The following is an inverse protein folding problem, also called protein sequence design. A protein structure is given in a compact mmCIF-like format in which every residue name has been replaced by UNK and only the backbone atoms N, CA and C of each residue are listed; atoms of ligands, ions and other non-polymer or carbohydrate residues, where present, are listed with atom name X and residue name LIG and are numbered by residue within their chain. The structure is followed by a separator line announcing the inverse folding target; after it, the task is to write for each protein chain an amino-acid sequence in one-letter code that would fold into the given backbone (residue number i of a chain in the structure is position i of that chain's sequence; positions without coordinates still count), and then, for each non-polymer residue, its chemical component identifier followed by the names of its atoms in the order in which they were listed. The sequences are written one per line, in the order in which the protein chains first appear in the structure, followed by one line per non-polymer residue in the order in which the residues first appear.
data_IF_503552431587
#
_entry.id   IF_503552431587
#
_cell.length_a   1.000
_cell.length_b   1.000
_cell.length_c   1.000
_cell.angle_alpha   90.00
_cell.angle_beta   90.00
_cell.angle_gamma   90.00
#
_symmetry.space_group_name_H-M   'P 1'
#
loop_
_entity.id
_entity.type
_entity.pdbx_description
1 polymer ?
#
# COMPACT_ATOMS: atom_id res chain seq x y z
N UNK A 1 -8.66 -59.96 -15.75
CA UNK A 1 -9.74 -60.66 -14.98
C UNK A 1 -9.89 -59.78 -13.34
N UNK A 2 -10.46 -58.52 -13.18
CA UNK A 2 -10.03 -57.84 -11.66
C UNK A 2 -11.52 -57.08 -11.50
N UNK A 3 -11.88 -58.00 -10.20
CA UNK A 3 -13.31 -57.02 -9.77
C UNK A 3 -13.46 -56.59 -8.81
N UNK A 4 -13.90 -55.44 -8.77
CA UNK A 4 -13.71 -54.16 -8.19
C UNK A 4 -15.13 -54.62 -7.67
N UNK A 5 -15.04 -54.59 -5.72
CA UNK A 5 -16.09 -54.54 -5.07
C UNK A 5 -16.37 -52.85 -4.72
N UNK A 6 -17.48 -52.47 -4.97
CA UNK A 6 -18.08 -51.34 -3.80
C UNK A 6 -18.06 -51.10 -2.21
N UNK A 7 -17.79 -49.95 -2.06
CA UNK A 7 -18.04 -49.59 -0.82
C UNK A 7 -19.26 -49.48 -0.03
N UNK A 8 -19.34 -50.17 1.11
CA UNK A 8 -20.57 -50.03 2.01
C UNK A 8 -20.87 -48.54 2.44
N UNK A 9 -22.07 -48.36 2.10
CA UNK A 9 -22.28 -46.73 3.20
C UNK A 9 -22.31 -46.94 4.62
N UNK A 10 -21.56 -46.70 5.35
CA UNK A 10 -22.28 -46.37 6.98
C UNK A 10 -22.85 -45.63 7.38
N UNK A 11 -23.94 -46.22 8.49
CA UNK A 11 -24.86 -45.72 9.03
C UNK A 11 -25.03 -44.66 9.89
N UNK A 12 -25.86 -43.75 10.27
CA UNK A 12 -25.69 -42.63 10.36
C UNK A 12 -26.19 -43.16 12.01
N UNK A 13 -25.49 -42.71 12.99
CA UNK A 13 -25.80 -42.93 14.08
C UNK A 13 -26.33 -41.74 14.92
N UNK A 14 -27.74 -41.57 15.16
CA UNK A 14 -28.43 -40.41 15.59
C UNK A 14 -28.31 -40.39 17.42
N UNK A 15 -27.25 -39.14 17.65
CA UNK A 15 -27.01 -38.98 18.97
C UNK A 15 -28.61 -38.41 19.42
N UNK A 16 -28.86 -39.10 19.95
CA UNK A 16 -30.00 -38.72 20.98
C UNK A 16 -29.51 -37.87 22.34
N UNK A 17 -29.61 -36.39 22.38
CA UNK A 17 -29.27 -35.67 23.35
C UNK A 17 -30.31 -36.33 24.38
N UNK A 18 -29.68 -36.66 25.77
CA UNK A 18 -30.39 -37.03 27.12
C UNK A 18 -30.60 -35.52 27.88
N UNK A 19 -31.37 -35.40 28.55
CA UNK A 19 -31.44 -33.85 29.08
C UNK A 19 -30.18 -33.50 29.94
N UNK A 20 -29.87 -32.21 30.78
CA UNK A 20 -29.18 -32.29 31.45
C UNK A 20 -29.32 -32.60 32.98
N UNK A 21 -28.68 -33.03 33.73
CA UNK A 21 -29.59 -33.79 34.82
C UNK A 21 -28.05 -33.25 36.44
N UNK A 22 -27.61 -31.97 36.20
CA UNK A 22 -27.54 -31.38 37.48
C UNK A 22 -27.76 -29.20 36.83
N UNK A 23 -27.58 -28.84 38.49
CA UNK A 23 -27.89 -27.40 38.56
C UNK A 23 -26.38 -26.49 37.75
N UNK A 24 -25.02 -27.65 37.87
CA UNK A 24 -24.03 -26.63 37.39
C UNK A 24 -24.06 -26.43 35.62
N UNK A 25 -25.07 -27.47 34.96
CA UNK A 25 -24.94 -27.05 33.57
C UNK A 25 -25.92 -26.22 33.45
N UNK A 26 -26.84 -25.93 34.03
CA UNK A 26 -27.83 -24.57 33.63
C UNK A 26 -27.29 -23.42 33.91
N UNK A 27 -26.25 -23.12 35.24
CA UNK A 27 -25.70 -21.85 35.37
C UNK A 27 -24.36 -21.80 34.53
N UNK A 28 -23.94 -22.73 33.82
CA UNK A 28 -23.02 -22.19 32.88
C UNK A 28 -23.18 -22.09 30.92
N UNK A 29 -24.75 -22.61 31.43
CA UNK A 29 -25.44 -21.73 30.02
C UNK A 29 -26.37 -20.40 30.32
N UNK A 30 -26.62 -20.11 31.25
CA UNK A 30 -26.76 -18.84 31.60
C UNK A 30 -25.82 -17.77 31.97
N UNK A 31 -24.70 -18.44 32.18
CA UNK A 31 -23.48 -17.41 31.68
C UNK A 31 -22.56 -17.00 30.64
N UNK A 32 -23.24 -18.33 30.03
CA UNK A 32 -22.51 -18.22 28.14
C UNK A 32 -24.04 -17.18 27.72
N UNK A 33 -25.11 -17.36 28.17
CA UNK A 33 -26.61 -16.18 27.31
C UNK A 33 -25.95 -15.07 27.94
N UNK A 34 -25.65 -14.68 29.19
CA UNK A 34 -25.18 -13.56 29.50
C UNK A 34 -23.89 -12.86 29.24
N UNK A 35 -23.04 -13.41 28.62
CA UNK A 35 -21.59 -13.24 27.73
C UNK A 35 -21.80 -12.61 26.76
N UNK A 36 -22.79 -13.81 25.86
CA UNK A 36 -22.82 -13.06 24.67
C UNK A 36 -23.98 -12.17 24.25
N UNK A 37 -25.26 -11.69 25.31
CA UNK A 37 -25.77 -10.85 25.53
C UNK A 37 -25.40 -9.37 26.12
N UNK A 38 -23.64 -9.58 26.50
CA UNK A 38 -22.85 -8.23 26.93
C UNK A 38 -22.20 -7.89 25.86
N UNK A 39 -21.93 -9.42 24.93
CA UNK A 39 -20.55 -8.43 23.77
C UNK A 39 -21.98 -8.14 22.51
N UNK A 40 -23.61 -8.21 22.58
CA UNK A 40 -23.92 -7.75 22.25
C UNK A 40 -24.25 -6.35 21.78
N UNK A 41 -23.85 -5.62 22.71
CA UNK A 41 -24.82 -4.27 23.36
C UNK A 41 -23.08 -3.52 23.74
N UNK A 42 -22.26 -3.65 23.24
CA UNK A 42 -21.24 -2.84 23.44
C UNK A 42 -21.23 -2.07 22.11
N UNK A 43 -21.70 -0.86 21.80
CA UNK A 43 -21.35 -0.03 20.75
C UNK A 43 -20.26 0.21 20.26
N UNK A 44 -19.63 -0.05 19.15
CA UNK A 44 -18.02 0.46 18.77
C UNK A 44 -17.91 2.32 19.29
N UNK A 45 -16.96 2.20 19.08
CA UNK A 45 -16.20 3.75 19.48
C UNK A 45 -17.12 4.24 18.69
N UNK A 46 -17.52 4.12 17.08
CA UNK A 46 -17.73 5.39 16.09
C UNK A 46 -19.46 5.49 16.78
N UNK A 47 -19.98 4.58 17.09
CA UNK A 47 -21.46 3.90 17.76
C UNK A 47 -21.49 5.45 18.97
N UNK A 48 -20.70 4.80 19.77
CA UNK A 48 -20.67 5.54 21.23
C UNK A 48 -20.62 6.93 20.57
N UNK A 49 -19.56 7.24 19.74
CA UNK A 49 -18.91 9.09 19.94
C UNK A 49 -20.40 9.53 18.61
N UNK A 50 -21.06 8.76 17.79
CA UNK A 50 -22.66 9.05 16.97
C UNK A 50 -23.32 9.39 18.07
N UNK A 51 -23.77 8.44 19.54
CA UNK A 51 -24.22 8.37 20.38
C UNK A 51 -24.17 9.97 21.38
N UNK A 52 -23.41 9.99 22.04
CA UNK A 52 -22.63 11.27 22.41
C UNK A 52 -22.78 12.58 21.36
N UNK A 53 -22.41 12.69 20.24
CA UNK A 53 -22.68 13.46 19.29
C UNK A 53 -24.42 13.96 19.46
N UNK A 54 -25.04 13.30 19.20
CA UNK A 54 -26.10 13.29 18.91
C UNK A 54 -27.51 13.38 20.39
N UNK A 55 -26.45 13.67 21.54
CA UNK A 55 -27.01 13.97 22.42
C UNK A 55 -26.65 15.43 22.95
N UNK A 56 -25.85 16.03 22.18
CA UNK A 56 -25.46 17.70 22.39
C UNK A 56 -26.10 18.77 21.14
N UNK A 57 -26.96 17.76 20.57
CA UNK A 57 -27.38 18.56 19.42
C UNK A 57 -29.27 18.05 19.04
N UNK A 58 -29.56 17.58 20.34
CA UNK A 58 -30.89 17.70 20.66
C UNK A 58 -31.85 19.12 19.79
N UNK A 59 -32.02 18.86 18.46
CA UNK A 59 -32.81 19.37 18.07
C UNK A 59 -32.97 19.93 16.58
N UNK A 60 -31.53 20.00 16.33
CA UNK A 60 -30.84 20.17 14.78
C UNK A 60 -30.34 18.57 14.02
N UNK A 61 -31.14 18.55 13.41
CA UNK A 61 -30.93 17.46 12.09
C UNK A 61 -29.53 17.75 11.27
N UNK A 62 -27.92 17.91 11.67
CA UNK A 62 -27.01 18.16 11.09
C UNK A 62 -26.50 16.98 10.29
N UNK A 63 -27.26 15.25 10.59
CA UNK A 63 -26.82 14.24 9.80
C UNK A 63 -27.46 14.42 8.21
N UNK A 64 -28.15 15.04 7.99
CA UNK A 64 -28.40 15.59 6.46
C UNK A 64 -28.01 16.08 5.57
N UNK A 65 -26.56 16.99 6.20
CA UNK A 65 -25.87 17.73 5.58
C UNK A 65 -24.37 17.45 5.75
N UNK A 66 -23.91 16.52 6.47
CA UNK A 66 -22.23 16.66 7.01
C UNK A 66 -21.98 15.53 5.31
N UNK A 67 -21.06 16.37 4.46
CA UNK A 67 -20.37 15.19 3.07
C UNK A 67 -19.84 14.30 3.52
N UNK A 68 -20.77 13.18 2.89
CA UNK A 68 -19.59 11.66 3.17
C UNK A 68 -18.52 12.06 2.81
N UNK A 69 -17.46 12.11 4.25
CA UNK A 69 -16.39 11.63 3.83
C UNK A 69 -15.47 10.66 2.93
N UNK A 70 -15.70 10.72 2.14
CA UNK A 70 -14.73 9.78 0.80
C UNK A 70 -13.27 9.74 1.53
N UNK A 71 -13.00 7.97 1.87
CA UNK A 71 -11.51 8.09 2.18
C UNK A 71 -10.68 8.43 1.22
N UNK A 72 -10.15 9.33 1.57
CA UNK A 72 -8.46 9.59 1.07
C UNK A 72 -7.74 8.28 0.05
N UNK A 73 -7.52 8.84 -1.10
CA UNK A 73 -7.29 7.44 -1.91
C UNK A 73 -5.23 7.36 -1.25
N UNK A 74 -4.89 6.06 -1.27
CA UNK A 74 -4.06 6.02 -0.78
C UNK A 74 -2.34 6.74 -1.31
N UNK A 75 -1.30 7.08 -0.82
CA UNK A 75 -0.45 7.61 -1.40
C UNK A 75 0.63 6.80 -1.90
N UNK A 76 1.52 6.61 -2.59
CA UNK A 76 2.36 5.63 -3.63
C UNK A 76 3.90 5.85 -3.82
N UNK A 77 4.38 4.84 -3.09
CA UNK A 77 6.00 5.12 -3.98
C UNK A 77 6.22 4.18 -4.83
N UNK A 78 6.73 4.59 -5.95
CA UNK A 78 6.81 3.84 -7.29
C UNK A 78 8.15 4.59 -7.25
N UNK A 79 8.44 2.15 -7.38
CA UNK A 79 10.03 2.13 -7.56
C UNK A 79 9.95 1.19 -8.51
N UNK A 80 11.63 1.52 -9.19
CA UNK A 80 11.79 0.20 -9.95
C UNK A 80 13.57 0.64 -10.81
N UNK A 81 13.47 -0.34 -11.69
CA UNK A 81 14.83 -0.05 -12.64
C UNK A 81 14.75 1.67 -13.09
N UNK A 82 15.79 2.34 -14.07
CA UNK A 82 15.57 3.25 -14.43
C UNK A 82 14.49 2.71 -15.95
N UNK A 83 14.59 3.88 -17.21
CA UNK A 83 13.43 3.05 -18.30
C UNK A 83 12.55 2.63 -17.84
N UNK A 84 11.73 1.97 -17.28
CA UNK A 84 10.57 1.23 -16.57
C UNK A 84 9.17 2.11 -16.20
N UNK A 85 9.37 3.25 -16.57
CA UNK A 85 8.50 4.39 -16.54
C UNK A 85 8.09 4.73 -15.30
N UNK A 86 8.40 4.97 -14.00
CA UNK A 86 8.11 5.51 -12.62
C UNK A 86 7.53 6.82 -12.87
N UNK A 87 8.51 7.90 -13.83
CA UNK A 87 7.97 8.97 -13.85
C UNK A 87 6.89 9.11 -14.69
N UNK A 88 6.53 8.75 -15.81
CA UNK A 88 5.48 8.26 -16.56
C UNK A 88 4.03 7.89 -15.80
N UNK A 89 4.07 6.78 -15.11
CA UNK A 89 3.07 6.46 -13.89
C UNK A 89 2.74 7.74 -12.81
N UNK A 90 3.86 8.38 -12.53
CA UNK A 90 3.46 9.56 -12.08
C UNK A 90 3.04 10.75 -12.33
N UNK A 91 3.30 10.93 -13.43
CA UNK A 91 2.58 12.17 -14.43
C UNK A 91 1.25 11.70 -14.73
N UNK A 92 0.70 10.24 -14.56
CA UNK A 92 -0.68 9.77 -14.86
C UNK A 92 -1.25 9.77 -13.51
N UNK A 93 -0.59 9.83 -12.37
CA UNK A 93 -1.12 9.77 -10.84
C UNK A 93 -1.66 11.34 -10.92
N UNK A 94 -0.81 12.40 -11.21
CA UNK A 94 -1.34 13.71 -11.17
C UNK A 94 -2.23 13.99 -11.99
N UNK A 95 -2.69 13.63 -13.19
CA UNK A 95 -3.58 13.97 -13.78
C UNK A 95 -4.78 13.31 -13.28
N UNK A 96 -4.93 12.62 -12.33
CA UNK A 96 -6.04 11.70 -11.52
C UNK A 96 -6.10 12.40 -9.96
N UNK A 97 -5.30 13.65 -9.84
CA UNK A 97 -5.51 14.48 -9.02
C UNK A 97 -4.45 14.34 -7.43
N UNK A 98 -3.33 13.31 -7.80
CA UNK A 98 -2.24 12.76 -6.50
C UNK A 98 -1.23 14.25 -6.94
N UNK A 99 -0.48 15.11 -5.62
CA UNK A 99 0.87 15.91 -5.88
C UNK A 99 1.96 14.70 -5.93
N UNK A 100 2.59 14.39 -7.19
CA UNK A 100 3.46 13.76 -7.96
C UNK A 100 4.99 14.41 -7.33
N UNK A 101 5.63 13.60 -6.71
CA UNK A 101 7.10 14.41 -6.93
C UNK A 101 8.13 13.02 -7.41
N UNK A 102 8.80 14.40 -8.14
CA UNK A 102 10.11 13.34 -8.47
C UNK A 102 11.18 12.82 -7.55
N UNK A 103 11.62 11.48 -7.52
CA UNK A 103 12.82 11.82 -6.17
C UNK A 103 13.72 12.16 -6.21
N UNK A 104 14.12 12.10 -7.88
CA UNK A 104 15.61 12.62 -8.45
C UNK A 104 15.95 13.69 -8.23
N UNK A 105 15.07 14.73 -8.40
CA UNK A 105 15.13 16.35 -7.85
C UNK A 105 15.20 16.43 -6.21
N UNK A 106 15.29 15.40 -5.57
CA UNK A 106 16.07 15.82 -4.32
C UNK A 106 17.28 15.37 -3.93
N UNK A 107 18.03 14.64 -5.08
CA UNK A 107 19.56 14.50 -5.28
C UNK A 107 20.09 15.57 -4.49
N UNK A 108 21.09 15.56 -3.64
CA UNK A 108 22.29 16.62 -3.08
C UNK A 108 23.26 16.70 -4.37
N UNK A 109 23.83 17.70 -4.34
CA UNK A 109 24.64 18.12 -5.54
C UNK A 109 25.62 17.18 -5.75
N UNK A 110 26.60 16.55 -5.01
CA UNK A 110 27.51 15.44 -4.81
C UNK A 110 26.94 14.41 -5.56
N UNK A 111 25.86 13.89 -5.32
CA UNK A 111 24.75 12.97 -6.16
C UNK A 111 24.49 13.01 -7.22
N UNK A 112 24.21 13.94 -7.64
CA UNK A 112 23.99 14.30 -9.41
C UNK A 112 24.86 14.58 -9.83
N UNK A 113 26.68 14.95 -8.87
CA UNK A 113 27.95 14.79 -9.90
C UNK A 113 27.91 13.43 -9.87
N UNK A 114 27.79 12.70 -9.19
CA UNK A 114 28.09 11.25 -9.21
C UNK A 114 27.67 10.81 -10.60
N UNK A 115 26.05 10.90 -10.32
CA UNK A 115 25.52 10.24 -11.63
C UNK A 115 25.93 10.69 -12.97
N UNK A 116 26.08 12.06 -12.91
CA UNK A 116 26.75 12.79 -13.99
C UNK A 116 27.96 12.20 -15.02
N UNK A 117 28.82 11.66 -13.87
CA UNK A 117 30.15 10.97 -14.21
C UNK A 117 29.97 9.31 -14.89
N UNK A 118 28.64 9.04 -14.48
CA UNK A 118 28.21 7.65 -15.16
C UNK A 118 28.52 6.71 -13.47
N UNK A 119 29.05 7.25 -11.88
CA UNK A 119 28.74 6.68 -10.96
C UNK A 119 27.90 6.15 -9.94
N UNK A 120 27.63 5.26 -9.58
CA UNK A 120 26.74 4.66 -8.85
C UNK A 120 26.87 5.45 -7.34
N UNK A 121 25.77 5.31 -6.62
CA UNK A 121 25.67 5.70 -5.40
C UNK A 121 26.70 4.97 -4.56
N UNK A 122 27.45 5.28 -3.22
CA UNK A 122 28.01 4.59 -2.16
C UNK A 122 27.02 4.33 -1.27
N UNK A 123 26.95 3.52 -0.53
CA UNK A 123 26.39 2.60 0.34
C UNK A 123 25.61 3.68 1.22
N UNK A 124 26.65 4.63 1.69
CA UNK A 124 26.52 5.61 2.94
C UNK A 124 25.23 6.88 2.18
N UNK A 125 26.03 7.08 1.04
CA UNK A 125 24.83 8.25 0.02
C UNK A 125 23.82 7.58 0.15
N UNK A 126 23.30 6.22 -0.44
CA UNK A 126 22.04 5.42 -0.16
C UNK A 126 21.36 5.55 1.13
N UNK A 127 22.33 5.25 2.15
CA UNK A 127 21.44 5.69 3.35
C UNK A 127 21.27 6.85 3.87
N UNK A 128 22.18 8.19 3.68
CA UNK A 128 21.71 9.41 3.58
C UNK A 128 20.57 9.86 2.85
N UNK A 129 20.41 9.42 1.49
CA UNK A 129 19.52 9.60 0.80
C UNK A 129 17.86 9.20 1.10
N UNK A 130 18.17 7.47 1.56
CA UNK A 130 16.84 6.88 2.32
C UNK A 130 16.40 8.21 3.77
N UNK A 131 16.92 8.58 4.41
CA UNK A 131 17.10 9.31 5.02
C UNK A 131 16.02 10.70 5.12
N UNK A 132 16.90 11.15 3.99
CA UNK A 132 16.14 12.19 3.18
C UNK A 132 14.52 12.25 2.62
N UNK A 133 14.70 10.79 1.97
CA UNK A 133 13.30 10.66 1.43
C UNK A 133 12.15 10.91 2.36
N UNK A 134 12.57 10.19 3.68
CA UNK A 134 11.89 9.40 4.69
C UNK A 134 11.29 10.78 5.33
N UNK A 135 12.29 11.79 5.47
CA UNK A 135 11.94 13.62 5.70
C UNK A 135 11.31 14.26 4.98
N UNK A 136 10.98 14.21 3.82
CA UNK A 136 10.59 14.76 2.25
C UNK A 136 9.15 14.32 2.62
N UNK A 137 8.92 12.72 2.55
CA UNK A 137 7.78 12.71 2.54
C UNK A 137 6.76 12.99 3.49
N UNK A 138 7.18 12.65 4.76
CA UNK A 138 7.07 13.45 6.06
C UNK A 138 6.23 15.09 6.10
N UNK A 139 7.44 15.85 5.72
CA UNK A 139 7.32 16.89 5.47
C UNK A 139 5.95 17.06 4.78
N UNK A 140 6.23 16.51 3.13
CA UNK A 140 4.98 16.68 2.31
C UNK A 140 3.64 16.41 3.12
N UNK A 141 3.52 15.29 3.83
CA UNK A 141 2.19 14.77 4.37
C UNK A 141 2.27 15.93 5.49
N UNK A 142 2.39 16.01 6.39
CA UNK A 142 2.31 17.45 7.37
C UNK A 142 1.96 18.71 6.79
N UNK A 143 2.39 19.22 5.51
CA UNK A 143 1.77 20.48 4.41
C UNK A 143 0.38 19.67 4.13
N UNK A 144 0.25 19.21 3.58
CA UNK A 144 -1.22 18.68 3.34
C UNK A 144 -1.99 18.33 4.50
N UNK A 145 -1.57 18.37 5.48
CA UNK A 145 -2.71 18.27 6.65
C UNK A 145 -3.39 19.52 6.91
N UNK A 146 -2.41 20.40 6.86
CA UNK A 146 -2.31 22.18 7.12
C UNK A 146 -3.82 22.65 5.66
N UNK A 147 -3.51 21.96 4.32
CA UNK A 147 -3.95 22.46 3.18
C UNK A 147 -5.37 21.38 2.88
N UNK A 148 -5.26 21.06 1.42
CA UNK A 148 -6.28 20.63 0.64
C UNK A 148 -5.45 19.71 0.49
N UNK A 149 -6.01 18.08 1.28
CA UNK A 149 -5.17 16.70 1.27
C UNK A 149 -5.14 16.40 -0.21
N UNK A 150 -3.82 15.88 -0.88
CA UNK A 150 -4.46 15.69 -1.84
C UNK A 150 -2.97 14.05 -1.77
N UNK A 151 -3.69 13.17 -2.60
CA UNK A 151 -2.56 11.69 -2.26
C UNK A 151 -1.38 12.13 -2.97
N UNK A 152 -0.27 11.38 -2.17
CA UNK A 152 1.13 11.76 -2.82
C UNK A 152 1.45 10.61 -3.90
N UNK A 153 2.18 10.76 -4.99
CA UNK A 153 3.03 9.69 -5.71
C UNK A 153 4.03 10.72 -5.63
N UNK A 154 5.16 9.50 -5.08
CA UNK A 154 6.42 9.49 -5.18
C UNK A 154 7.46 8.61 -6.29
N UNK A 155 7.92 9.19 -7.22
CA UNK A 155 8.75 8.12 -8.25
C UNK A 155 10.60 8.35 -7.62
N UNK A 156 10.88 6.87 -7.67
CA UNK A 156 12.78 7.17 -7.09
C UNK A 156 13.10 5.64 -7.69
N UNK A 157 14.11 5.37 -7.64
CA UNK A 157 14.81 3.82 -8.23
C UNK A 157 15.80 3.78 -6.72
N UNK A 158 14.37 2.93 -5.80
CA UNK A 158 14.86 2.57 -4.78
C UNK A 158 15.12 1.09 -4.78
N UNK A 159 16.09 0.67 -5.07
CA UNK A 159 17.27 -0.59 -5.49
C UNK A 159 17.45 -1.77 -3.93
N UNK A 160 17.61 -0.96 -2.91
CA UNK A 160 17.62 -2.03 -1.70
C UNK A 160 16.53 -2.49 -0.92
N UNK A 161 16.22 -3.50 -1.12
CA UNK A 161 14.88 -3.71 0.32
C UNK A 161 14.70 -3.34 1.59
N UNK A 162 16.33 -3.02 2.29
CA UNK A 162 16.56 -2.39 3.37
C UNK A 162 15.62 -0.82 3.52
N UNK A 163 16.28 -0.20 2.26
CA UNK A 163 15.88 1.36 2.38
C UNK A 163 14.35 1.32 2.26
N UNK A 164 13.57 0.55 1.19
CA UNK A 164 12.28 0.31 1.07
C UNK A 164 11.44 0.02 2.48
N UNK A 165 11.90 -1.09 3.20
CA UNK A 165 11.78 -1.57 4.41
C UNK A 165 12.03 0.10 5.56
N UNK A 166 12.77 0.56 5.65
CA UNK A 166 12.96 1.73 6.16
C UNK A 166 12.05 3.14 5.95
N UNK A 167 11.71 3.06 4.92
CA UNK A 167 10.98 4.44 4.37
C UNK A 167 9.22 3.49 4.41
N UNK A 168 8.61 2.61 4.79
CA UNK A 168 7.63 1.83 4.91
C UNK A 168 7.48 1.61 6.33
N UNK A 169 8.64 1.85 7.30
CA UNK A 169 8.33 2.04 8.51
C UNK A 169 8.33 2.80 8.88
N UNK A 170 8.53 3.84 8.57
CA UNK A 170 8.76 5.51 9.32
C UNK A 170 7.68 6.40 8.13
N UNK A 171 7.41 5.91 7.35
CA UNK A 171 6.53 6.26 6.20
C UNK A 171 4.77 5.21 6.06
N UNK A 172 4.17 4.98 6.90
CA UNK A 172 3.26 4.26 6.97
C UNK A 172 2.13 4.34 5.83
N UNK A 173 1.92 5.43 5.89
CA UNK A 173 1.14 5.67 5.26
C UNK A 173 0.55 5.75 3.58
N UNK A 174 2.69 5.34 3.24
CA UNK A 174 2.52 5.22 1.87
C UNK A 174 2.89 3.63 1.29
N UNK A 175 2.04 3.26 0.16
CA UNK A 175 1.96 2.00 -0.19
C UNK A 175 3.01 1.87 -1.22
N UNK A 176 3.87 0.92 -1.57
CA UNK A 176 4.86 0.47 -2.36
C UNK A 176 4.60 -0.03 -3.45
N UNK A 177 4.35 0.54 -4.61
CA UNK A 177 4.14 0.28 -6.11
C UNK A 177 5.71 -0.16 -7.11
N UNK A 178 5.69 -1.37 -7.33
CA UNK A 178 6.72 -2.01 -8.55
C UNK A 178 6.40 -1.45 -10.14
N UNK A 179 6.99 -0.74 -10.07
CA UNK A 179 7.14 -0.39 -11.69
C UNK A 179 7.67 -1.24 -12.62
N UNK A 180 6.86 -1.85 -14.11
CA UNK A 180 7.83 -2.86 -14.63
C UNK A 180 7.52 -2.52 -15.90
N UNK A 181 8.67 -3.11 -17.19
CA UNK A 181 8.14 -3.32 -18.58
C UNK A 181 8.93 -4.43 -18.61
N UNK A 182 8.80 -4.62 -20.06
CA UNK A 182 9.71 -5.94 -20.94
C UNK A 182 11.04 -4.80 -20.63
N UNK A 183 11.61 -6.26 -20.85
CA UNK A 183 13.23 -5.77 -20.90
C UNK A 183 14.13 -4.60 -22.30
N UNK A 184 13.21 -5.18 -23.22
CA UNK A 184 13.29 -4.80 -24.49
C UNK A 184 13.39 -3.22 -24.64
N UNK A 185 11.90 -2.97 -23.78
CA UNK A 185 11.07 -1.88 -23.89
C UNK A 185 12.07 -0.89 -22.90
N UNK A 186 12.46 -1.80 -21.79
CA UNK A 186 13.49 -0.60 -20.64
C UNK A 186 14.35 -0.13 -21.82
N UNK A 187 15.44 -0.92 -22.20
CA UNK A 187 16.40 -0.89 -23.05
C UNK A 187 16.23 0.24 -24.21
N UNK A 188 15.40 0.36 -24.72
CA UNK A 188 15.07 1.03 -26.24
C UNK A 188 14.53 2.48 -25.34
N UNK A 189 13.54 2.90 -24.28
CA UNK A 189 14.14 3.97 -23.59
C UNK A 189 14.89 4.60 -22.91
N UNK A 190 16.17 3.90 -22.46
CA UNK A 190 17.23 4.40 -22.10
C UNK A 190 17.92 5.01 -23.13
N UNK A 191 17.92 4.51 -24.55
CA UNK A 191 18.63 4.82 -25.41
C UNK A 191 18.07 6.36 -25.90
N UNK A 192 16.63 5.81 -25.80
CA UNK A 192 15.96 7.24 -26.57
C UNK A 192 16.42 8.84 -25.72
N UNK A 193 17.18 8.01 -24.61
CA UNK A 193 17.18 9.58 -23.71
C UNK A 193 18.25 10.51 -24.08
N UNK A 194 18.00 11.68 -24.06
CA UNK A 194 19.24 13.03 -24.26
C UNK A 194 20.27 12.87 -23.13
N UNK A 195 19.42 12.95 -21.87
CA UNK A 195 19.39 13.23 -20.50
C UNK A 195 19.48 12.04 -19.36
N UNK A 196 19.99 12.41 -18.49
CA UNK A 196 20.26 11.31 -16.80
C UNK A 196 20.72 10.10 -17.02
N UNK A 197 20.64 9.05 -16.75
CA UNK A 197 20.51 7.69 -17.14
C UNK A 197 21.10 7.13 -18.52
N UNK A 198 21.30 6.53 -19.14
CA UNK A 198 21.90 5.77 -20.21
C UNK A 198 21.84 4.42 -19.77
N UNK A 199 22.15 4.00 -20.74
CA UNK A 199 21.93 2.63 -21.23
C UNK A 199 23.06 1.99 -20.41
N UNK A 200 24.20 1.79 -20.72
CA UNK A 200 25.06 1.23 -19.63
C UNK A 200 25.15 1.68 -18.38
N UNK A 201 24.83 2.02 -18.01
CA UNK A 201 24.52 2.63 -16.37
C UNK A 201 23.46 2.13 -15.53
N UNK A 202 22.07 2.30 -16.64
CA UNK A 202 20.83 1.38 -16.06
C UNK A 202 21.20 -0.06 -16.13
N UNK A 203 22.15 -0.51 -16.77
CA UNK A 203 22.29 -2.42 -17.06
C UNK A 203 23.32 -2.12 -15.98
N UNK A 204 24.17 -1.36 -15.43
CA UNK A 204 25.02 -1.78 -14.41
C UNK A 204 24.40 -1.58 -13.09
N UNK A 205 22.93 -0.93 -12.93
CA UNK A 205 22.30 -0.46 -11.89
C UNK A 205 21.18 -1.74 -11.45
N UNK A 206 20.82 -2.90 -12.73
CA UNK A 206 20.16 -3.53 -12.81
C UNK A 206 20.66 -4.53 -11.77
N UNK A 207 22.33 -5.28 -11.50
CA UNK A 207 22.68 -5.80 -10.90
C UNK A 207 22.69 -5.69 -9.48
N UNK A 208 22.33 -4.42 -9.05
CA UNK A 208 22.36 -3.93 -7.32
C UNK A 208 20.89 -4.02 -7.25
N UNK A 209 19.27 -4.36 -8.10
CA UNK A 209 18.16 -4.05 -7.96
C UNK A 209 17.40 -5.42 -7.10
N UNK A 210 17.22 -5.17 -6.16
CA UNK A 210 16.43 -6.33 -5.33
C UNK A 210 15.12 -6.29 -5.34
N UNK A 211 14.38 -7.14 -6.02
CA UNK A 211 13.44 -7.36 -6.29
C UNK A 211 11.99 -7.02 -5.05
N UNK A 212 10.97 -6.60 -5.00
CA UNK A 212 10.23 -6.62 -4.18
C UNK A 212 8.85 -7.95 -3.82
N UNK A 213 7.91 -7.76 -3.01
CA UNK A 213 6.67 -8.71 -3.35
C UNK A 213 5.70 -7.65 -3.57
N UNK A 214 5.91 -6.36 -3.50
CA UNK A 214 5.08 -5.34 -3.75
C UNK A 214 3.89 -5.64 -4.82
N UNK A 215 2.85 -4.81 -5.18
CA UNK A 215 2.01 -4.45 -5.79
C UNK A 215 2.81 -4.07 -7.18
N UNK A 216 2.94 -4.80 -8.39
CA UNK A 216 3.31 -4.76 -9.62
C UNK A 216 2.66 -4.12 -10.93
N UNK A 217 3.06 -3.12 -11.41
CA UNK A 217 1.92 -1.59 -12.54
C UNK A 217 3.18 -1.96 -13.70
N UNK A 218 2.78 -2.61 -14.44
CA UNK A 218 3.31 -2.72 -15.82
C UNK A 218 2.89 -1.45 -16.93
N UNK A 219 4.09 -1.01 -17.61
CA UNK A 219 3.60 0.09 -18.11
C UNK A 219 3.95 -0.03 -19.20
N UNK A 220 4.10 -1.12 -20.01
CA UNK A 220 4.51 -1.87 -21.18
C UNK A 220 3.16 -2.49 -22.26
N UNK A 221 2.12 -2.60 -21.72
CA UNK A 221 0.79 -3.15 -21.68
C UNK A 221 -0.17 -2.13 -21.92
N UNK A 222 -1.42 -2.11 -22.39
CA UNK A 222 -2.27 -1.59 -22.68
C UNK A 222 -3.09 -1.24 -21.23
N UNK A 223 -4.27 -0.50 -21.17
CA UNK A 223 -5.13 -0.04 -20.06
C UNK A 223 -4.78 0.45 -18.64
N UNK A 224 -3.83 1.10 -18.68
CA UNK A 224 -2.62 1.55 -17.69
C UNK A 224 -3.69 2.42 -16.95
N UNK A 225 -4.54 3.15 -17.22
CA UNK A 225 -5.33 4.51 -16.52
C UNK A 225 -6.44 3.56 -15.88
N UNK A 226 -6.48 2.47 -16.23
CA UNK A 226 -7.88 1.77 -15.71
C UNK A 226 -6.79 0.68 -14.57
N UNK A 227 -6.01 0.34 -14.38
CA UNK A 227 -5.36 -0.34 -13.60
C UNK A 227 -4.58 0.41 -12.48
N UNK A 228 -4.88 1.98 -12.65
CA UNK A 228 -4.23 3.29 -11.94
C UNK A 228 -5.61 2.93 -10.69
N UNK A 229 -6.64 3.24 -11.77
CA UNK A 229 -8.09 3.41 -11.19
C UNK A 229 -8.54 2.52 -9.92
N UNK A 230 -7.98 1.02 -10.44
CA UNK A 230 -8.05 -0.14 -9.42
C UNK A 230 -6.75 -0.21 -8.39
N UNK A 231 -6.23 0.91 -8.04
CA UNK A 231 -4.97 0.92 -6.59
C UNK A 231 -5.60 1.22 -5.96
#
# INVERSE_FOLDING_TARGET
AVTSTPPQLGAETRHSCAPPQSHQSVQRCAARHRRDNMAANELTAEERCKKELAGIFDGVNYTAHLPEIQPMPPSFFLYGLPGCGKSYVGKKLAEMGYRFEEGDDWLTGDMRAALSRGEGFTPSQRDAYCDLIIERINTITDEEIHGQRRPLAVAQAMFKRKHRRRIHEKCPQISFIQVKCAEDVRLQRLEAREEGIGRELGEKMRADFQEGQDTILRTDCGGLNTRLEAL
#
